data_IF_881308346655
#
_entry.id   IF_881308346655
#
_cell.length_a   1.000
_cell.length_b   1.000
_cell.length_c   1.000
_cell.angle_alpha   90.00
_cell.angle_beta   90.00
_cell.angle_gamma   90.00
#
_symmetry.space_group_name_H-M   'P 1'
#
loop_
_entity.id
_entity.type
_entity.pdbx_description
1 polymer ?
#
# COMPACT_ATOMS: atom_id res chain seq x y z
N UNK A 1 -2.45 -14.68 23.91
CA UNK A 1 -1.13 -14.80 23.73
C UNK A 1 -0.29 -14.14 22.76
N UNK A 2 -0.70 -14.45 21.36
CA UNK A 2 0.62 -13.88 19.94
C UNK A 2 -0.53 -12.16 19.88
N UNK A 3 -1.61 -12.01 19.45
CA UNK A 3 -2.14 -10.91 19.68
C UNK A 3 -1.54 -10.29 20.93
N UNK A 4 -1.26 -10.67 22.14
CA UNK A 4 -0.63 -9.88 23.44
C UNK A 4 0.72 -9.76 23.31
N UNK A 5 1.24 -10.24 22.81
CA UNK A 5 2.60 -9.71 22.29
C UNK A 5 2.90 -9.07 21.50
N UNK A 6 1.63 -8.95 20.11
CA UNK A 6 1.83 -7.57 19.24
C UNK A 6 1.42 -6.55 19.53
N UNK A 7 0.29 -6.12 20.32
CA UNK A 7 -0.22 -5.34 20.95
C UNK A 7 0.47 -5.23 22.26
N UNK A 8 1.59 -5.53 22.88
CA UNK A 8 2.22 -4.71 23.86
C UNK A 8 3.87 -4.49 22.85
N UNK A 9 4.15 -4.99 21.71
CA UNK A 9 5.22 -4.65 20.84
C UNK A 9 4.76 -3.37 20.42
N UNK A 10 3.66 -3.17 20.02
CA UNK A 10 2.97 -2.01 19.18
C UNK A 10 2.48 -0.79 20.29
N UNK A 11 2.79 -0.88 21.62
CA UNK A 11 2.71 0.24 22.39
C UNK A 11 2.33 1.59 22.15
N UNK A 12 1.34 1.66 21.39
CA UNK A 12 1.11 3.52 21.83
C UNK A 12 1.57 4.41 20.38
N UNK A 13 2.09 5.42 19.84
CA UNK A 13 2.83 5.83 19.02
C UNK A 13 3.92 5.45 18.39
N UNK A 14 4.66 4.38 18.75
CA UNK A 14 5.97 3.68 18.81
C UNK A 14 5.81 2.61 17.49
N UNK A 15 6.53 2.41 16.19
CA UNK A 15 6.80 1.56 14.98
C UNK A 15 7.12 -0.20 16.02
N UNK A 16 5.76 -0.85 15.06
CA UNK A 16 6.07 -1.56 15.61
C UNK A 16 7.59 -2.44 15.30
N UNK A 17 8.64 -3.44 16.21
CA UNK A 17 9.71 -3.58 15.99
C UNK A 17 9.35 -5.56 15.99
N UNK A 18 9.71 -5.97 14.80
CA UNK A 18 9.27 -7.01 14.14
C UNK A 18 10.56 -7.80 15.00
N UNK A 19 11.96 -8.01 14.90
CA UNK A 19 13.21 -8.42 15.31
C UNK A 19 12.42 -8.56 16.97
N UNK A 20 12.04 -7.81 18.13
CA UNK A 20 12.04 -7.99 18.79
C UNK A 20 10.53 -9.22 19.31
N UNK A 21 9.52 -8.74 18.68
CA UNK A 21 8.33 -9.90 18.10
C UNK A 21 8.64 -11.01 17.57
N UNK A 22 9.27 -11.57 16.69
CA UNK A 22 10.08 -12.96 16.46
C UNK A 22 10.56 -13.23 17.97
N UNK A 23 11.44 -12.57 18.56
CA UNK A 23 12.14 -13.11 19.83
C UNK A 23 10.96 -14.10 20.78
N UNK A 24 10.35 -12.78 20.80
CA UNK A 24 9.32 -13.25 22.02
C UNK A 24 8.42 -14.40 21.28
N UNK A 25 8.24 -14.25 20.28
CA UNK A 25 7.26 -15.21 19.76
C UNK A 25 7.83 -16.65 19.81
N UNK A 26 9.04 -16.78 19.55
CA UNK A 26 10.03 -18.22 19.73
C UNK A 26 10.62 -18.26 21.01
N UNK A 27 10.41 -17.37 22.11
CA UNK A 27 10.22 -17.84 23.33
C UNK A 27 8.89 -18.69 24.15
N UNK A 28 7.94 -17.99 23.71
CA UNK A 28 6.65 -19.02 23.98
C UNK A 28 6.83 -20.48 23.90
N UNK A 29 6.83 -20.83 25.19
CA UNK A 29 6.71 -22.58 24.89
C UNK A 29 4.65 -23.19 24.23
N UNK A 30 5.13 -23.13 22.72
CA UNK A 30 3.85 -23.45 21.96
C UNK A 30 3.84 -25.48 22.59
N UNK A 31 2.53 -25.58 22.02
CA UNK A 31 2.01 -27.12 22.30
C UNK A 31 2.97 -27.81 21.44
N UNK A 32 3.19 -29.33 21.60
CA UNK A 32 3.78 -29.91 20.78
C UNK A 32 3.39 -29.92 19.34
N UNK A 33 3.81 -29.14 18.27
CA UNK A 33 3.41 -29.85 16.89
C UNK A 33 3.01 -27.87 16.22
N UNK A 34 2.42 -27.27 16.84
CA UNK A 34 1.71 -26.29 16.69
C UNK A 34 3.30 -25.00 16.01
N UNK A 35 4.49 -24.84 16.57
CA UNK A 35 5.57 -24.37 16.34
C UNK A 35 5.67 -24.34 14.81
N UNK A 36 5.82 -25.79 14.00
CA UNK A 36 6.35 -25.28 12.82
C UNK A 36 5.33 -25.44 11.47
N UNK A 37 3.94 -25.20 12.03
CA UNK A 37 3.40 -23.86 10.67
C UNK A 37 3.17 -22.94 11.33
N UNK A 38 3.31 -22.17 12.30
CA UNK A 38 3.93 -20.97 12.78
C UNK A 38 4.66 -20.05 12.45
N UNK A 39 6.00 -20.94 12.47
CA UNK A 39 7.37 -20.34 11.79
C UNK A 39 6.95 -20.24 10.33
N UNK A 40 6.27 -21.28 9.73
CA UNK A 40 6.14 -21.22 7.96
C UNK A 40 4.94 -20.05 7.91
N UNK A 41 4.44 -19.57 8.53
CA UNK A 41 3.69 -17.99 8.65
C UNK A 41 4.57 -16.84 8.69
N UNK A 42 5.35 -17.07 9.72
CA UNK A 42 5.96 -16.33 10.06
C UNK A 42 6.90 -15.71 8.67
N UNK A 43 7.84 -16.63 8.60
CA UNK A 43 8.66 -16.92 7.81
C UNK A 43 8.08 -16.62 6.19
N UNK A 44 6.88 -16.37 5.80
CA UNK A 44 6.05 -15.88 4.78
C UNK A 44 5.71 -14.94 5.03
N UNK A 45 5.67 -14.14 6.18
CA UNK A 45 5.54 -12.68 6.83
C UNK A 45 6.51 -11.86 6.45
N UNK A 46 7.72 -12.22 6.87
CA UNK A 46 8.97 -11.59 6.72
C UNK A 46 9.53 -11.57 5.47
N UNK A 47 8.95 -12.49 4.28
CA UNK A 47 9.32 -12.55 2.92
C UNK A 47 8.72 -11.05 2.20
N UNK A 48 7.62 -10.33 3.51
CA UNK A 48 6.79 -8.99 2.68
C UNK A 48 7.19 -8.09 3.26
N UNK A 49 8.28 -8.11 4.06
CA UNK A 49 8.40 -7.38 5.26
C UNK A 49 9.92 -6.53 4.55
N UNK A 50 10.13 -5.09 4.72
CA UNK A 50 11.69 -4.67 4.28
C UNK A 50 12.07 -4.23 5.56
N UNK A 51 12.96 -5.67 6.05
CA UNK A 51 12.92 -5.45 7.37
C UNK A 51 14.79 -4.71 7.65
N UNK A 52 15.05 -4.01 6.18
CA UNK A 52 16.05 -3.68 6.23
C UNK A 52 16.14 -2.16 6.32
N UNK A 53 15.24 -1.39 6.66
CA UNK A 53 15.01 -0.23 6.74
C UNK A 53 15.70 0.54 5.27
N UNK A 54 15.70 0.37 4.39
CA UNK A 54 16.17 1.14 3.11
C UNK A 54 14.71 1.07 2.46
N UNK A 55 13.79 2.06 2.40
CA UNK A 55 12.83 2.36 1.90
C UNK A 55 13.50 2.69 0.58
N UNK A 56 13.14 1.43 -0.54
CA UNK A 56 13.11 1.16 -1.90
C UNK A 56 11.98 2.80 -2.58
N UNK A 57 13.03 3.28 -3.34
CA UNK A 57 11.79 4.27 -4.28
C UNK A 57 11.28 3.52 -5.11
N UNK A 58 10.61 2.27 -4.77
CA UNK A 58 9.98 1.67 -6.24
C UNK A 58 9.14 2.25 -7.17
N UNK A 59 8.35 3.31 -6.19
CA UNK A 59 7.43 4.26 -7.06
C UNK A 59 8.20 5.80 -7.20
N UNK A 60 9.44 5.84 -7.92
CA UNK A 60 10.18 7.67 -7.67
C UNK A 60 9.96 6.96 -9.54
N UNK A 61 9.26 7.88 -10.03
CA UNK A 61 9.16 8.56 -11.32
C UNK A 61 10.29 9.11 -11.97
N UNK A 62 11.10 8.63 -13.37
CA UNK A 62 12.31 9.34 -13.89
C UNK A 62 11.64 9.65 -15.41
N UNK A 63 12.27 10.44 -15.81
CA UNK A 63 12.00 11.11 -17.24
C UNK A 63 12.47 9.79 -18.49
N UNK A 64 10.86 9.71 -19.31
CA UNK A 64 10.96 8.67 -20.19
C UNK A 64 10.81 7.01 -19.87
N UNK A 65 10.63 6.77 -18.33
CA UNK A 65 10.51 5.44 -18.32
C UNK A 65 8.68 5.47 -17.56
N UNK A 66 7.97 4.66 -18.27
CA UNK A 66 7.01 4.10 -17.98
C UNK A 66 6.88 2.83 -16.59
N UNK A 67 6.44 3.38 -16.03
CA UNK A 67 5.88 2.34 -14.51
C UNK A 67 4.38 1.70 -14.39
N UNK A 68 4.65 0.43 -14.66
CA UNK A 68 3.41 -0.13 -14.68
C UNK A 68 2.97 -1.00 -13.12
N UNK A 69 2.34 -0.41 -12.31
CA UNK A 69 1.67 -1.11 -10.73
C UNK A 69 0.43 -1.81 -11.29
N UNK A 70 1.09 -3.09 -11.18
CA UNK A 70 -0.43 -3.98 -10.92
C UNK A 70 -0.58 -4.43 -9.83
N UNK A 71 -1.96 -4.08 -9.18
CA UNK A 71 -2.57 -4.29 -7.84
C UNK A 71 -3.64 -5.48 -7.98
N UNK A 72 -3.90 -6.43 -8.95
CA UNK A 72 -4.24 -7.62 -9.36
C UNK A 72 -3.76 -8.47 -8.12
N UNK A 73 -4.85 -8.94 -6.79
CA UNK A 73 -4.47 -9.91 -6.18
C UNK A 73 -6.34 -10.58 -6.10
N UNK A 74 -6.11 -11.89 -6.17
CA UNK A 74 -7.50 -12.38 -5.47
C UNK A 74 -7.76 -12.46 -4.39
N UNK A 75 -7.50 -11.94 -3.57
CA UNK A 75 -7.80 -12.43 -2.11
C UNK A 75 -8.11 -10.53 -1.60
N UNK A 76 -7.55 -9.40 -2.45
CA UNK A 76 -7.83 -8.54 -1.83
C UNK A 76 -9.19 -8.10 -1.96
N UNK A 77 -9.85 -6.96 -1.38
CA UNK A 77 -11.26 -6.88 -1.36
C UNK A 77 -11.44 -5.24 -2.10
N UNK A 78 -11.92 -4.95 -2.41
CA UNK A 78 -12.32 -3.60 -3.09
C UNK A 78 -11.63 -2.26 -2.15
N UNK A 79 -12.13 -2.49 -0.89
CA UNK A 79 -11.77 -1.22 0.47
C UNK A 79 -10.29 -1.20 0.59
N UNK A 80 -9.73 -2.96 0.71
CA UNK A 80 -7.68 -2.65 0.70
C UNK A 80 -7.22 -2.15 -0.65
N UNK A 81 -8.02 -2.56 -1.56
CA UNK A 81 -7.50 -2.32 -3.22
C UNK A 81 -7.41 -0.29 -3.46
N UNK A 82 -8.20 0.12 -2.76
CA UNK A 82 -8.69 1.54 -2.52
C UNK A 82 -7.21 2.17 -1.89
N UNK A 83 -7.19 1.38 -0.66
CA UNK A 83 -6.19 1.72 0.42
C UNK A 83 -4.68 1.59 -0.34
N UNK A 84 -3.95 0.98 -1.10
CA UNK A 84 -3.07 0.47 -2.05
C UNK A 84 -2.69 1.34 -2.80
N UNK A 85 -3.84 1.62 -3.52
CA UNK A 85 -4.10 2.57 -4.31
C UNK A 85 -3.69 4.03 -4.20
N UNK A 86 -4.61 4.52 -2.74
CA UNK A 86 -3.93 5.48 -2.33
C UNK A 86 -2.88 5.88 -2.12
N UNK A 87 -2.22 4.63 -1.28
CA UNK A 87 -0.67 4.98 -0.93
C UNK A 87 0.15 5.38 -2.04
N UNK A 88 0.30 4.12 -3.26
CA UNK A 88 0.80 4.15 -4.02
C UNK A 88 1.14 5.54 -4.95
N UNK A 89 -0.28 6.46 -4.58
CA UNK A 89 -0.58 7.48 -5.65
C UNK A 89 0.65 8.93 -4.35
N UNK A 90 0.36 8.31 -3.39
CA UNK A 90 1.23 9.63 -2.21
C UNK A 90 2.62 9.43 -2.41
N UNK A 91 2.92 8.26 -2.81
CA UNK A 91 4.72 7.64 -2.64
C UNK A 91 4.51 8.20 -4.19
N UNK A 92 4.30 7.98 -4.96
CA UNK A 92 4.29 8.69 -6.64
C UNK A 92 4.47 9.79 -6.48
N UNK A 93 4.11 10.58 -5.81
CA UNK A 93 3.79 12.61 -6.01
C UNK A 93 4.23 12.64 -5.49
N UNK A 94 5.10 12.29 -3.90
CA UNK A 94 5.74 12.69 -2.85
C UNK A 94 7.28 12.50 -3.30
N UNK A 95 7.61 11.39 -4.28
CA UNK A 95 8.57 11.09 -4.78
C UNK A 95 9.34 11.64 -5.89
N UNK A 96 8.09 11.77 -6.79
CA UNK A 96 8.79 12.12 -8.15
C UNK A 96 9.12 13.67 -8.23
N UNK A 97 10.11 14.39 -8.79
CA UNK A 97 10.32 15.27 -9.04
C UNK A 97 9.92 15.94 -10.46
N UNK A 98 10.28 15.31 -11.63
CA UNK A 98 9.62 15.14 -12.97
C UNK A 98 8.10 15.21 -13.37
N UNK A 99 8.14 16.02 -14.05
CA UNK A 99 6.38 15.85 -15.04
C UNK A 99 5.78 14.44 -14.99
N UNK A 100 4.61 14.04 -14.35
CA UNK A 100 4.13 12.98 -13.97
C UNK A 100 2.68 12.75 -14.59
N UNK A 101 2.77 11.46 -15.67
CA UNK A 101 1.12 10.84 -15.95
C UNK A 101 1.01 9.86 -15.11
N UNK A 102 -0.27 9.69 -15.17
CA UNK A 102 -0.77 8.78 -14.00
C UNK A 102 -2.77 8.18 -15.07
N UNK A 103 -2.33 6.95 -15.02
CA UNK A 103 -3.46 6.43 -16.08
C UNK A 103 -4.10 4.96 -14.78
N UNK A 104 -5.21 5.08 -14.40
CA UNK A 104 -5.86 3.97 -14.35
C UNK A 104 -6.61 3.39 -15.17
N UNK A 105 -6.20 1.93 -15.00
CA UNK A 105 -6.97 0.80 -15.65
C UNK A 105 -8.16 0.50 -14.76
N UNK A 106 -9.42 0.07 -15.01
CA UNK A 106 -10.40 -0.51 -14.12
C UNK A 106 -10.76 0.43 -12.94
N UNK A 107 -10.49 1.99 -12.91
CA UNK A 107 -11.30 2.61 -12.05
C UNK A 107 -12.55 2.26 -11.59
N UNK A 108 -13.37 2.25 -12.23
CA UNK A 108 -14.47 2.02 -12.17
C UNK A 108 -15.16 0.78 -11.68
N UNK A 109 -14.52 -0.84 -11.93
CA UNK A 109 -14.45 -1.38 -11.17
C UNK A 109 -14.28 -1.59 -9.10
N UNK A 110 -13.37 -0.77 -9.46
CA UNK A 110 -13.04 -0.25 -7.80
C UNK A 110 -13.77 1.00 -7.30
N UNK A 111 -14.44 2.46 -8.02
CA UNK A 111 -14.71 3.15 -7.74
C UNK A 111 -16.50 3.02 -7.37
N UNK A 112 -16.90 2.14 -6.71
CA UNK A 112 -18.11 2.13 -5.91
C UNK A 112 -18.47 2.92 -4.97
N UNK A 113 -19.48 3.97 -5.28
CA UNK A 113 -19.96 5.15 -4.55
C UNK A 113 -20.21 4.26 -3.02
N UNK A 114 -20.43 3.60 -2.68
CA UNK A 114 -20.34 3.35 -1.06
C UNK A 114 -19.80 3.09 -0.05
N UNK A 115 -18.47 2.90 -0.55
CA UNK A 115 -17.22 2.67 0.47
C UNK A 115 -16.65 4.00 0.44
N UNK A 116 -16.87 4.51 2.04
CA UNK A 116 -15.63 5.92 2.48
C UNK A 116 -14.16 6.27 2.07
N UNK A 117 -13.73 5.01 1.74
CA UNK A 117 -12.38 5.11 1.68
C UNK A 117 -12.34 5.35 0.36
N UNK A 118 -13.14 5.14 -1.17
CA UNK A 118 -13.49 5.34 -2.22
C UNK A 118 -13.65 6.71 -2.34
N UNK A 119 -14.56 7.51 -1.74
CA UNK A 119 -15.04 8.79 -1.74
C UNK A 119 -13.94 9.41 -1.26
N UNK A 120 -12.93 9.21 -0.15
CA UNK A 120 -12.01 9.83 0.14
C UNK A 120 -11.33 10.41 -0.89
N UNK A 121 -10.50 8.98 -1.17
CA UNK A 121 -9.71 9.30 -2.33
C UNK A 121 -10.08 9.44 -3.61
N UNK A 122 -11.59 9.57 -4.09
CA UNK A 122 -11.61 10.53 -4.86
C UNK A 122 -11.50 12.07 -4.76
N UNK A 123 -11.96 12.53 -3.71
CA UNK A 123 -11.96 13.71 -3.47
C UNK A 123 -10.58 14.28 -2.99
N UNK A 124 -9.69 13.72 -2.57
CA UNK A 124 -8.41 14.59 -2.23
C UNK A 124 -7.56 14.25 -4.12
N UNK A 125 -7.79 13.19 -5.08
CA UNK A 125 -7.14 13.06 -6.55
C UNK A 125 -7.28 14.34 -7.33
N UNK A 126 -8.43 14.59 -7.15
CA UNK A 126 -8.66 15.96 -8.18
C UNK A 126 -7.73 16.90 -7.72
N UNK A 127 -8.21 17.31 -6.59
CA UNK A 127 -7.14 18.69 -5.09
C UNK A 127 -5.58 18.30 -5.58
N UNK A 128 -5.04 16.87 -5.23
CA UNK A 128 -3.32 16.82 -5.61
C UNK A 128 -3.14 16.83 -6.85
N UNK A 129 -4.23 16.66 -8.08
CA UNK A 129 -3.88 17.07 -9.29
C UNK A 129 -3.66 18.39 -9.95
N UNK A 130 -4.66 19.33 -8.77
CA UNK A 130 -4.32 20.84 -9.07
C UNK A 130 -3.30 21.10 -8.68
N UNK A 131 -3.07 20.55 -7.43
CA UNK A 131 -1.50 21.01 -6.92
C UNK A 131 -0.57 21.19 -7.57
N UNK A 132 -0.60 19.89 -8.07
CA UNK A 132 0.97 19.79 -8.91
C UNK A 132 0.66 20.29 -10.47
N UNK A 133 -0.34 20.66 -10.64
CA UNK A 133 -0.40 21.30 -12.22
C UNK A 133 0.33 22.80 -11.86
N UNK A 134 -0.30 23.45 -10.55
CA UNK A 134 0.47 24.70 -10.50
C UNK A 134 1.76 24.97 -10.07
N UNK A 135 2.59 23.90 -9.48
CA UNK A 135 3.54 24.02 -9.34
C UNK A 135 4.92 23.23 -10.64
N UNK A 136 3.79 23.43 -12.00
CA UNK A 136 4.68 23.64 -13.28
C UNK A 136 4.71 21.94 -13.36
N UNK A 137 3.67 21.43 -13.36
CA UNK A 137 4.47 19.96 -13.68
C UNK A 137 2.92 19.04 -14.35
N UNK A 138 2.75 18.71 -15.34
CA UNK A 138 2.09 18.43 -15.89
C UNK A 138 1.47 16.90 -15.31
N UNK A 139 -0.14 17.17 -15.23
CA UNK A 139 -0.47 15.64 -14.40
C UNK A 139 -1.67 15.64 -15.27
N UNK A 140 -1.95 14.37 -16.12
CA UNK A 140 -2.83 14.22 -16.99
C UNK A 140 -3.62 12.82 -16.30
N UNK A 141 -4.74 12.53 -16.43
CA UNK A 141 -5.49 11.60 -16.03
C UNK A 141 -6.25 10.92 -16.94
N UNK A 142 -6.03 9.41 -17.38
CA UNK A 142 -6.68 9.12 -18.12
C UNK A 142 -7.89 7.94 -17.22
N UNK A 143 -9.08 7.77 -17.21
CA UNK A 143 -9.59 7.12 -16.81
C UNK A 143 -10.84 6.34 -18.38
N UNK A 144 -10.56 5.13 -18.44
CA UNK A 144 -11.66 4.68 -20.12
C UNK A 144 -12.62 5.09 -19.18
N UNK A 145 -13.42 5.89 -19.95
CA UNK A 145 -15.01 5.17 -20.02
C UNK A 145 -15.40 4.76 -20.99
N UNK A 146 -15.59 3.76 -21.03
CA UNK A 146 -16.70 2.67 -21.69
C UNK A 146 -17.85 3.07 -21.66
N UNK A 147 -18.25 4.34 -22.78
CA UNK A 147 -19.50 4.66 -22.27
C UNK A 147 -20.54 3.22 -22.79
N UNK A 148 -21.14 3.19 -21.75
CA UNK A 148 -22.62 2.02 -22.67
C UNK A 148 -23.75 3.78 -23.31
N UNK A 149 -24.26 2.86 -24.53
CA UNK A 149 -24.76 2.84 -25.29
C UNK A 149 -26.40 3.13 -24.44
#
# INVERSE_FOLDING_TARGET
>A
MLQELATKNAGGLKEFDWASFRKDVEAVQLAKGQNKPMLMRLDMLESFLNLSGSSPKILTGKPGILTIVDLTDPVIDPESFCLLLDTCFLFFLSQTSCGKSIALEEAHSYMTESSTTVVQFMNRLPKTIREQSANGGETRFASGMSGEQ
#
